data_IF_446293614821
#
_entry.id   IF_446293614821
#
_cell.length_a   1.000
_cell.length_b   1.000
_cell.length_c   1.000
_cell.angle_alpha   90.00
_cell.angle_beta   90.00
_cell.angle_gamma   90.00
#
_symmetry.space_group_name_H-M   'P 1'
#
loop_
_entity.id
_entity.type
_entity.pdbx_description
1 polymer ?
#
# COMPACT_ATOMS: atom_id res chain seq x y z
N UNK A 1 37.85 -55.93 2.77
CA UNK A 1 38.94 -54.55 2.67
C UNK A 1 39.91 -54.59 2.00
N UNK A 2 39.16 -53.88 0.34
CA UNK A 2 39.98 -53.15 -0.53
C UNK A 2 38.98 -52.03 -1.11
N UNK A 3 39.06 -51.17 -1.02
CA UNK A 3 38.29 -49.43 -1.66
C UNK A 3 39.14 -49.66 -2.93
N UNK A 4 38.72 -49.51 -4.13
CA UNK A 4 39.30 -49.11 -5.62
C UNK A 4 38.47 -47.72 -5.41
N UNK A 5 39.77 -46.77 -4.87
CA UNK A 5 39.64 -44.94 -5.26
C UNK A 5 39.58 -45.06 -7.40
N UNK A 6 38.82 -44.52 -8.03
CA UNK A 6 38.53 -43.76 -9.07
C UNK A 6 38.28 -42.33 -9.07
N UNK A 7 39.42 -41.70 -9.07
CA UNK A 7 39.41 -39.97 -8.99
C UNK A 7 38.03 -39.85 -10.45
N UNK A 8 37.17 -39.08 -9.80
CA UNK A 8 36.72 -37.74 -11.30
C UNK A 8 37.72 -36.89 -11.41
N UNK A 9 38.04 -36.30 -12.41
CA UNK A 9 38.56 -34.38 -12.19
C UNK A 9 37.33 -33.83 -13.23
N UNK A 10 36.75 -33.31 -12.11
CA UNK A 10 35.81 -32.49 -13.26
C UNK A 10 35.93 -30.95 -13.35
N UNK A 11 36.13 -30.01 -13.93
CA UNK A 11 36.38 -28.52 -14.22
C UNK A 11 35.50 -27.66 -13.63
N UNK A 12 36.21 -26.77 -12.75
CA UNK A 12 35.57 -25.48 -12.66
C UNK A 12 35.52 -24.51 -13.57
N UNK A 13 34.58 -24.41 -14.04
CA UNK A 13 33.75 -23.33 -14.83
C UNK A 13 33.26 -21.93 -14.36
N UNK A 14 33.99 -21.47 -13.60
CA UNK A 14 33.47 -20.40 -13.07
C UNK A 14 33.35 -19.09 -14.48
N UNK A 15 31.83 -19.11 -14.95
CA UNK A 15 31.47 -18.07 -16.04
C UNK A 15 30.47 -16.75 -15.03
N UNK A 16 31.27 -15.64 -14.54
CA UNK A 16 30.58 -14.44 -14.22
C UNK A 16 29.80 -14.14 -14.94
N UNK A 17 28.08 -13.21 -14.33
CA UNK A 17 27.78 -12.54 -14.75
C UNK A 17 28.36 -11.12 -14.14
N UNK A 18 28.57 -10.10 -14.83
CA UNK A 18 28.93 -9.02 -15.06
C UNK A 18 28.41 -8.36 -15.75
N UNK A 19 27.15 -7.71 -15.63
CA UNK A 19 26.34 -6.78 -16.33
C UNK A 19 25.82 -5.70 -15.58
N UNK A 20 27.45 -4.52 -15.48
CA UNK A 20 27.21 -3.19 -15.50
C UNK A 20 26.40 -2.77 -16.48
N UNK A 21 25.27 -1.92 -16.47
CA UNK A 21 24.08 -1.60 -17.46
C UNK A 21 24.92 0.28 -16.61
N UNK A 22 26.03 0.92 -18.04
CA UNK A 22 26.36 1.96 -17.98
C UNK A 22 25.20 2.52 -19.20
N UNK A 23 24.29 3.69 -18.05
CA UNK A 23 23.36 4.74 -19.37
C UNK A 23 24.87 5.59 -19.75
N UNK A 24 24.68 5.88 -20.58
CA UNK A 24 25.27 6.61 -21.55
C UNK A 24 24.63 7.87 -21.43
N UNK A 25 25.17 9.70 -20.94
CA UNK A 25 24.61 10.42 -21.21
C UNK A 25 24.96 10.99 -22.58
N UNK A 26 23.56 11.78 -23.23
CA UNK A 26 24.43 12.23 -24.98
C UNK A 26 22.83 12.84 -25.39
N UNK A 27 22.51 13.40 -25.42
CA UNK A 27 21.49 13.84 -26.72
C UNK A 27 20.79 15.09 -26.22
N UNK A 28 21.85 15.85 -26.58
CA UNK A 28 20.92 17.71 -27.31
C UNK A 28 20.38 17.56 -28.62
N UNK A 29 18.81 17.89 -27.93
CA UNK A 29 18.01 18.56 -29.07
C UNK A 29 16.51 19.21 -28.82
N UNK A 30 16.86 20.28 -28.46
CA UNK A 30 15.65 21.14 -27.77
C UNK A 30 14.05 21.35 -28.72
N UNK A 31 13.24 21.39 -28.36
CA UNK A 31 12.06 21.88 -28.44
C UNK A 31 11.13 22.52 -27.31
N UNK A 32 10.66 23.59 -27.17
CA UNK A 32 10.34 24.37 -26.06
C UNK A 32 9.09 23.15 -25.89
N UNK A 33 8.86 23.59 -24.60
CA UNK A 33 7.32 23.51 -23.68
C UNK A 33 7.99 25.11 -23.00
N UNK A 34 6.41 25.38 -23.26
CA UNK A 34 5.90 26.64 -22.38
C UNK A 34 5.61 26.35 -21.11
N UNK A 35 7.05 26.97 -20.25
CA UNK A 35 6.73 27.14 -18.86
C UNK A 35 5.49 27.72 -18.17
N UNK A 36 4.72 27.52 -18.46
CA UNK A 36 3.46 28.06 -17.39
C UNK A 36 4.00 28.41 -15.97
N UNK A 37 4.95 29.55 -16.01
CA UNK A 37 4.96 30.38 -14.87
C UNK A 37 4.19 30.31 -13.75
N UNK A 38 4.13 29.20 -12.68
CA UNK A 38 3.84 28.91 -11.39
C UNK A 38 4.35 30.84 -11.01
N UNK A 39 3.46 31.61 -10.88
CA UNK A 39 3.74 32.79 -10.22
C UNK A 39 4.17 32.44 -8.65
N UNK A 40 5.60 32.75 -7.97
CA UNK A 40 6.08 32.55 -6.98
C UNK A 40 4.71 33.43 -6.05
N UNK A 41 4.00 33.02 -4.88
CA UNK A 41 2.62 32.82 -4.30
C UNK A 41 3.46 33.68 -3.07
N UNK A 42 3.30 34.74 -2.49
CA UNK A 42 3.65 35.58 -1.18
C UNK A 42 3.88 34.41 -0.04
N UNK A 43 5.00 34.71 0.38
CA UNK A 43 5.64 33.56 1.42
C UNK A 43 4.95 33.63 2.59
N UNK A 44 3.75 34.77 3.15
CA UNK A 44 3.96 35.19 4.52
C UNK A 44 2.46 34.89 5.70
N UNK A 45 1.71 34.00 4.55
CA UNK A 45 0.89 33.41 5.50
C UNK A 45 1.01 31.96 6.15
N UNK A 46 1.41 31.23 5.52
CA UNK A 46 1.53 29.74 5.76
C UNK A 46 2.06 29.10 6.81
N UNK A 47 3.27 30.36 6.91
CA UNK A 47 4.02 29.22 8.39
C UNK A 47 3.30 29.37 9.65
N UNK A 48 3.22 30.71 9.60
CA UNK A 48 1.53 31.05 11.29
C UNK A 48 0.98 29.78 10.82
N UNK A 49 0.16 30.01 9.77
CA UNK A 49 -0.85 28.74 9.76
C UNK A 49 -0.24 27.77 10.30
N UNK A 50 0.29 26.78 9.46
CA UNK A 50 1.66 25.98 9.78
C UNK A 50 1.41 25.47 11.15
N UNK A 51 2.02 26.80 11.88
CA UNK A 51 2.62 26.67 13.71
C UNK A 51 1.82 26.87 14.35
N UNK A 52 0.42 27.47 13.91
CA UNK A 52 -1.06 27.06 15.16
C UNK A 52 -1.87 26.02 14.64
N UNK A 53 -1.84 25.45 13.50
CA UNK A 53 -2.41 23.73 13.56
C UNK A 53 -1.20 22.73 14.37
N UNK A 54 -0.02 23.32 14.51
CA UNK A 54 0.92 22.00 15.27
C UNK A 54 1.63 22.51 16.46
N UNK A 55 0.47 23.91 17.12
CA UNK A 55 0.81 24.26 18.37
C UNK A 55 -0.70 23.03 19.08
N UNK A 56 -2.32 23.25 18.75
CA UNK A 56 -2.68 22.63 18.66
C UNK A 56 -2.66 20.93 18.51
N UNK A 57 -1.59 20.45 17.84
CA UNK A 57 -1.69 19.29 17.55
C UNK A 57 -0.13 18.56 18.92
N UNK A 58 0.83 19.72 19.43
CA UNK A 58 1.36 19.47 20.36
C UNK A 58 0.73 19.94 21.75
N UNK A 59 -0.17 20.64 21.97
CA UNK A 59 -1.16 20.83 23.28
C UNK A 59 -1.95 19.81 23.08
N UNK A 60 -2.22 18.86 22.16
CA UNK A 60 -3.23 17.47 22.34
C UNK A 60 -2.70 16.46 22.47
N UNK A 61 -0.83 15.82 21.99
CA UNK A 61 -0.22 15.33 22.45
C UNK A 61 0.31 15.26 24.24
N UNK A 62 0.23 16.78 24.40
CA UNK A 62 1.41 17.28 26.09
C UNK A 62 -0.36 16.77 26.99
N UNK A 63 -1.43 17.21 26.70
CA UNK A 63 -2.97 16.60 26.85
C UNK A 63 -2.93 15.24 27.43
N UNK A 64 -2.31 14.58 26.48
CA UNK A 64 -2.30 12.55 26.76
C UNK A 64 -1.15 12.00 27.51
N UNK A 65 -0.39 13.15 27.62
CA UNK A 65 0.67 12.33 29.08
C UNK A 65 1.49 11.36 28.12
N UNK A 66 1.47 9.70 29.09
CA UNK A 66 2.66 9.28 28.58
C UNK A 66 1.86 8.02 27.33
N UNK A 67 0.52 8.26 26.97
CA UNK A 67 0.04 7.05 25.93
C UNK A 67 0.52 7.69 24.71
N UNK A 68 1.25 9.50 24.46
CA UNK A 68 1.63 9.91 23.35
C UNK A 68 3.11 9.17 23.16
N UNK A 69 4.19 8.86 24.35
CA UNK A 69 5.22 8.49 24.19
C UNK A 69 5.73 7.15 23.73
N UNK A 70 4.94 6.36 23.83
CA UNK A 70 4.75 4.47 23.78
C UNK A 70 5.08 4.46 22.41
N UNK A 71 4.39 5.02 21.48
CA UNK A 71 4.29 4.26 19.82
C UNK A 71 5.29 4.79 18.96
N UNK A 72 6.51 4.33 18.90
CA UNK A 72 7.98 4.90 17.74
C UNK A 72 7.05 5.27 16.21
N UNK A 73 6.08 5.14 15.92
CA UNK A 73 5.35 5.42 14.33
C UNK A 73 4.71 7.00 14.29
N UNK A 74 4.57 7.63 15.44
CA UNK A 74 4.04 8.85 15.60
C UNK A 74 4.89 10.24 15.26
N UNK A 75 6.14 9.62 14.99
CA UNK A 75 6.99 11.21 14.85
C UNK A 75 7.55 11.70 12.99
N UNK A 76 6.94 10.83 12.21
CA UNK A 76 7.27 10.93 10.83
C UNK A 76 6.09 11.43 10.09
N UNK A 77 5.42 10.99 10.26
CA UNK A 77 3.33 11.48 9.42
C UNK A 77 2.55 12.89 10.21
N UNK A 78 2.90 12.72 11.49
CA UNK A 78 1.97 13.37 12.57
C UNK A 78 2.51 14.50 12.96
N UNK A 79 2.03 15.83 12.85
CA UNK A 79 2.73 17.04 13.10
C UNK A 79 3.39 17.32 11.90
N UNK A 80 3.47 16.77 10.90
CA UNK A 80 3.67 17.61 9.47
C UNK A 80 2.51 18.72 9.20
N UNK A 81 3.34 19.20 8.49
CA UNK A 81 2.25 20.35 7.75
C UNK A 81 2.54 20.83 6.39
N UNK A 82 1.46 20.86 5.84
CA UNK A 82 1.95 20.51 3.96
C UNK A 82 1.60 21.95 3.62
N UNK A 83 1.92 23.14 2.90
CA UNK A 83 1.76 24.23 2.12
C UNK A 83 0.96 23.85 0.90
N UNK A 84 -0.63 24.41 0.73
CA UNK A 84 -1.23 23.84 -0.65
C UNK A 84 -1.91 25.46 -1.19
N UNK A 85 -2.36 25.84 -2.32
CA UNK A 85 -2.74 26.59 -3.19
C UNK A 85 -3.96 27.34 -1.87
N UNK A 86 -3.84 28.41 -1.48
CA UNK A 86 -5.28 28.64 -0.84
C UNK A 86 -5.33 28.32 0.89
N UNK A 87 -4.22 27.53 1.43
CA UNK A 87 -4.18 26.86 2.89
C UNK A 87 -3.17 26.23 3.02
N UNK A 88 -3.40 25.37 3.91
CA UNK A 88 -2.56 24.06 4.94
C UNK A 88 -3.38 23.21 5.21
N UNK A 89 -2.55 21.90 4.72
CA UNK A 89 -2.83 20.71 5.12
C UNK A 89 -2.14 20.29 6.14
N UNK A 90 -2.48 19.76 7.22
CA UNK A 90 -2.04 18.73 8.62
C UNK A 90 -2.49 17.43 8.92
N UNK A 91 -1.90 16.60 9.43
CA UNK A 91 -1.84 15.29 10.06
C UNK A 91 -2.05 15.34 11.57
N UNK A 92 -2.64 15.86 12.20
CA UNK A 92 -2.92 15.89 14.12
C UNK A 92 -3.64 14.58 14.89
N UNK A 93 -2.81 14.52 15.70
CA UNK A 93 -3.47 13.55 17.02
C UNK A 93 -4.77 14.76 17.73
N UNK A 94 -5.48 14.19 18.16
CA UNK A 94 -6.62 14.68 19.00
C UNK A 94 -6.93 13.73 20.29
N UNK A 95 -7.20 14.39 21.10
CA UNK A 95 -7.64 13.60 21.89
C UNK A 95 -9.68 13.46 22.01
N UNK A 96 -9.66 12.16 22.56
CA UNK A 96 -11.32 11.92 22.11
C UNK A 96 -12.12 11.72 23.35
N UNK A 97 -11.67 12.02 24.63
CA UNK A 97 -12.39 12.06 26.33
C UNK A 97 -11.62 13.24 26.87
N UNK A 98 -12.35 13.62 27.55
CA UNK A 98 -12.05 14.69 28.72
C UNK A 98 -10.72 14.08 29.81
N UNK A 99 -10.30 13.03 29.91
CA UNK A 99 -8.91 12.58 30.04
C UNK A 99 -8.03 12.21 29.66
N UNK A 100 -8.29 12.93 28.22
CA UNK A 100 -7.01 12.54 27.18
C UNK A 100 -6.64 11.15 26.73
N UNK A 101 -7.45 9.95 27.30
CA UNK A 101 -6.26 8.48 27.68
C UNK A 101 -6.96 8.28 26.28
N UNK A 102 -8.08 8.43 25.42
CA UNK A 102 -8.09 7.78 23.95
C UNK A 102 -7.82 9.24 22.71
N UNK A 103 -6.93 8.58 22.42
CA UNK A 103 -6.38 9.42 21.30
C UNK A 103 -7.15 8.63 20.16
N UNK A 104 -7.35 9.58 18.53
CA UNK A 104 -7.64 9.62 17.26
C UNK A 104 -6.54 10.78 16.53
N UNK A 105 -6.17 10.30 15.16
CA UNK A 105 -5.77 10.88 14.12
C UNK A 105 -6.83 11.37 13.77
N UNK A 106 -6.22 13.28 12.89
CA UNK A 106 -7.45 13.48 12.32
C UNK A 106 -6.61 14.67 10.56
N UNK A 107 -7.08 14.66 9.74
CA UNK A 107 -6.84 15.35 8.60
C UNK A 107 -7.29 16.71 8.96
N UNK A 108 -6.58 18.17 9.28
CA UNK A 108 -7.18 19.49 8.86
C UNK A 108 -6.40 20.21 8.00
N UNK A 109 -7.88 21.01 7.70
CA UNK A 109 -7.22 22.11 6.45
C UNK A 109 -7.32 23.07 7.15
N UNK A 110 -6.37 24.27 7.06
CA UNK A 110 -6.29 25.11 7.67
C UNK A 110 -6.29 26.63 5.93
N UNK A 111 -7.47 27.46 5.76
CA UNK A 111 -7.74 28.40 4.25
C UNK A 111 -6.49 29.76 4.99
N UNK A 112 -6.45 29.93 3.90
CA UNK A 112 -5.67 31.72 4.42
C UNK A 112 -6.64 32.39 4.34
N UNK A 113 -7.76 32.63 4.29
CA UNK A 113 -8.85 33.18 4.68
C UNK A 113 -9.47 32.93 5.77
N UNK A 114 -8.66 31.91 6.68
CA UNK A 114 -9.16 31.61 7.74
C UNK A 114 -10.35 30.76 8.07
N UNK A 115 -10.83 30.01 7.29
CA UNK A 115 -11.82 29.18 7.00
C UNK A 115 -11.08 27.63 7.91
N UNK A 116 -11.64 26.77 8.27
CA UNK A 116 -11.09 26.00 8.76
C UNK A 116 -11.59 24.61 8.32
N UNK A 117 -11.41 22.96 8.13
CA UNK A 117 -12.31 21.86 7.96
C UNK A 117 -11.61 20.86 8.77
N UNK A 118 -11.72 19.54 9.45
CA UNK A 118 -11.58 18.78 10.11
C UNK A 118 -12.33 17.41 9.74
N UNK A 119 -11.44 16.29 9.62
CA UNK A 119 -12.03 15.03 9.40
C UNK A 119 -10.81 14.01 9.85
N UNK A 120 -11.65 13.02 10.84
CA UNK A 120 -11.04 11.72 11.49
C UNK A 120 -11.56 10.58 10.57
N UNK A 121 -10.55 10.04 9.48
CA UNK A 121 -10.97 8.80 9.02
C UNK A 121 -10.88 8.19 9.46
N UNK A 122 -12.05 6.94 9.04
CA UNK A 122 -12.79 5.87 9.76
C UNK A 122 -11.49 4.96 9.78
N UNK A 123 -10.84 4.05 10.49
CA UNK A 123 -10.27 2.78 9.90
C UNK A 123 -11.23 1.68 10.58
N UNK A 124 -11.16 0.91 9.65
CA UNK A 124 -12.30 -0.39 9.83
C UNK A 124 -12.25 -0.89 10.73
N UNK A 125 -11.39 -1.35 11.86
CA UNK A 125 -11.23 -1.84 13.14
C UNK A 125 -12.63 -1.52 13.61
N UNK A 126 -13.65 -2.51 13.95
CA UNK A 126 -14.77 -2.47 15.15
C UNK A 126 -13.51 -2.30 16.32
N UNK A 127 -14.06 -0.79 16.50
CA UNK A 127 -13.74 -0.61 18.19
C UNK A 127 -14.85 -1.10 18.74
N UNK A 128 -15.13 -1.92 19.53
CA UNK A 128 -16.08 -2.52 20.01
C UNK A 128 -16.92 -1.86 20.65
N UNK A 129 -16.95 -0.55 21.35
CA UNK A 129 -17.69 0.24 21.96
C UNK A 129 -17.85 1.58 21.41
N UNK A 130 -16.59 2.50 20.54
CA UNK A 130 -16.28 3.58 20.83
C UNK A 130 -16.02 4.31 19.01
N UNK A 131 -17.44 4.56 18.63
CA UNK A 131 -17.45 4.95 17.28
C UNK A 131 -16.73 6.34 17.69
N UNK A 132 -15.85 6.90 16.73
CA UNK A 132 -14.53 6.14 16.03
C UNK A 132 -13.28 6.44 16.08
N UNK A 133 -12.89 5.39 17.10
CA UNK A 133 -11.26 5.35 16.94
C UNK A 133 -10.33 5.12 15.52
N UNK A 134 -10.19 5.76 15.16
CA UNK A 134 -8.61 5.61 14.15
C UNK A 134 -7.32 4.80 14.80
N UNK A 135 -7.11 4.70 16.20
CA UNK A 135 -6.22 4.84 17.40
C UNK A 135 -6.58 3.47 18.27
N UNK A 136 -6.17 2.65 17.91
CA UNK A 136 -6.00 1.47 19.10
C UNK A 136 -5.07 1.27 19.61
N UNK A 137 -5.14 0.95 20.96
CA UNK A 137 -4.06 0.94 22.13
C UNK A 137 -3.10 -0.62 22.08
N UNK A 138 -3.88 -1.10 21.05
CA UNK A 138 -3.00 -2.71 21.42
C UNK A 138 -2.46 -2.89 19.63
N UNK A 139 -2.27 -1.82 18.56
CA UNK A 139 -1.89 -2.11 17.14
C UNK A 139 -1.16 -1.21 16.49
N UNK A 140 -0.24 -1.22 15.98
CA UNK A 140 0.76 -0.37 14.96
C UNK A 140 0.37 0.25 14.02
N UNK A 141 -0.28 1.54 14.16
CA UNK A 141 -0.59 2.57 13.04
C UNK A 141 0.73 3.43 12.09
N UNK A 142 0.71 2.57 11.52
CA UNK A 142 1.90 3.49 10.08
C UNK A 142 1.21 4.60 9.36
N UNK A 143 1.71 5.57 9.25
CA UNK A 143 1.00 7.06 8.29
C UNK A 143 2.12 6.59 7.31
N UNK A 144 1.86 7.04 6.04
CA UNK A 144 2.66 7.64 5.29
C UNK A 144 2.18 8.72 5.17
N UNK A 145 4.32 9.44 4.98
CA UNK A 145 4.43 11.10 4.71
C UNK A 145 3.06 11.66 4.07
N UNK A 146 2.58 12.24 4.40
CA UNK A 146 1.22 12.90 3.97
C UNK A 146 1.84 13.69 2.01
N UNK A 147 1.40 13.81 1.53
CA UNK A 147 1.71 14.04 -0.30
C UNK A 147 0.16 14.94 -0.88
N UNK A 148 0.82 15.88 -1.81
CA UNK A 148 -0.16 16.59 -2.59
C UNK A 148 0.15 16.39 -4.09
N UNK A 149 -0.60 16.08 -4.57
CA UNK A 149 -1.05 15.70 -6.01
C UNK A 149 -1.97 16.38 -7.06
N UNK A 150 -2.79 16.54 -7.65
CA UNK A 150 -3.64 16.83 -8.99
C UNK A 150 -4.43 16.26 -9.13
N UNK A 151 -5.20 14.83 -8.35
CA UNK A 151 -5.40 13.84 -9.03
C UNK A 151 -6.61 13.73 -9.76
N UNK A 152 -7.39 14.59 -10.00
CA UNK A 152 -8.42 14.96 -10.60
C UNK A 152 -8.59 16.00 -12.11
N UNK A 153 -7.13 16.71 -11.57
CA UNK A 153 -6.96 17.74 -13.02
C UNK A 153 -7.40 18.82 -12.96
N UNK A 154 -8.16 19.21 -12.03
CA UNK A 154 -8.56 20.36 -11.15
C UNK A 154 -7.71 21.63 -11.39
N UNK A 155 -6.53 21.54 -11.19
CA UNK A 155 -5.74 22.88 -11.01
C UNK A 155 -5.20 22.96 -9.78
N UNK A 156 -6.24 22.41 -8.11
CA UNK A 156 -5.77 22.12 -6.81
C UNK A 156 -5.02 20.81 -6.54
N UNK A 157 -4.17 20.80 -5.74
CA UNK A 157 -3.93 19.59 -5.55
C UNK A 157 -4.70 19.22 -4.23
N UNK A 158 -4.61 18.16 -4.50
CA UNK A 158 -5.28 16.91 -3.01
C UNK A 158 -4.45 16.65 -2.48
N UNK A 159 -4.94 16.50 -0.90
CA UNK A 159 -3.76 15.35 0.52
C UNK A 159 -3.93 13.95 -0.25
N UNK A 160 -3.11 13.67 -0.31
CA UNK A 160 -2.72 12.14 -0.42
C UNK A 160 -2.67 11.62 1.21
N UNK A 161 -3.76 10.40 1.72
CA UNK A 161 -2.96 9.94 3.11
C UNK A 161 -3.20 8.49 2.67
N UNK A 162 -2.24 7.70 3.06
CA UNK A 162 -2.03 6.33 3.52
C UNK A 162 -1.94 5.91 4.52
N UNK A 163 -2.60 4.94 5.48
CA UNK A 163 -2.61 4.85 6.89
C UNK A 163 -2.84 3.05 6.74
N UNK A 164 -1.85 2.62 7.53
CA UNK A 164 -2.12 1.36 7.64
C UNK A 164 -1.56 0.79 9.16
N UNK A 165 -3.10 -0.04 9.54
CA UNK A 165 -3.23 -0.41 10.87
C UNK A 165 -2.58 -1.79 11.03
N UNK A 166 -1.83 -2.20 12.14
CA UNK A 166 -1.50 -3.75 12.08
C UNK A 166 -1.62 -3.87 13.21
N UNK A 167 -2.69 -4.57 14.03
CA UNK A 167 -3.35 -5.35 14.83
C UNK A 167 -2.23 -6.36 15.77
N UNK A 168 -1.97 -7.03 16.85
CA UNK A 168 -1.12 -8.04 17.13
C UNK A 168 -2.04 -9.60 15.89
N UNK A 169 -3.17 -9.46 15.76
CA UNK A 169 -3.96 -10.82 15.32
C UNK A 169 -5.01 -9.88 14.37
N UNK A 170 -4.84 -10.77 13.21
CA UNK A 170 -6.15 -10.19 12.45
C UNK A 170 -5.93 -9.42 11.02
N UNK A 171 -6.49 -9.05 10.28
CA UNK A 171 -7.19 -8.26 9.05
C UNK A 171 -6.09 -7.09 9.22
N UNK A 172 -4.75 -6.49 8.30
CA UNK A 172 -4.52 -5.38 8.86
C UNK A 172 -6.15 -4.33 7.94
N UNK A 173 -5.89 -3.07 8.37
CA UNK A 173 -6.67 -2.48 7.84
C UNK A 173 -5.94 -0.86 7.50
N UNK A 174 -6.09 -1.03 6.33
CA UNK A 174 -5.09 0.06 4.99
C UNK A 174 -6.51 1.19 4.71
N UNK A 175 -5.88 2.37 4.96
CA UNK A 175 -6.76 3.55 4.43
C UNK A 175 -6.20 4.17 3.49
N UNK A 176 -6.30 4.36 2.24
CA UNK A 176 -5.65 4.97 0.95
C UNK A 176 -6.71 5.87 0.73
N UNK A 177 -6.37 7.28 0.36
CA UNK A 177 -7.13 8.07 0.06
C UNK A 177 -6.65 9.18 -0.66
N UNK A 178 -7.21 9.90 -1.13
CA UNK A 178 -7.00 11.58 -1.77
C UNK A 178 -8.43 12.59 -0.99
N UNK A 179 -7.69 13.75 -0.90
CA UNK A 179 -9.07 14.33 -0.23
C UNK A 179 -8.62 15.91 -0.43
N UNK A 180 -9.77 16.47 -0.87
CA UNK A 180 -9.79 17.86 -1.04
C UNK A 180 -11.00 18.27 -0.20
N UNK A 181 -11.00 19.65 -0.31
CA UNK A 181 -11.92 20.70 0.63
C UNK A 181 -12.71 21.21 -0.34
N UNK A 182 -14.11 20.85 -0.16
CA UNK A 182 -15.59 21.03 -1.04
C UNK A 182 -16.75 21.48 0.34
N UNK A 183 -17.00 22.85 -0.22
CA UNK A 183 -18.46 23.24 0.30
C UNK A 183 -17.78 23.35 1.91
N UNK A 184 -16.44 23.58 2.75
CA UNK A 184 -16.37 23.66 3.70
C UNK A 184 -16.20 22.53 4.51
N UNK A 185 -15.83 20.93 3.87
CA UNK A 185 -15.33 20.15 4.56
C UNK A 185 -14.66 19.65 3.69
N UNK A 186 -13.77 18.36 4.53
CA UNK A 186 -13.06 17.44 3.64
C UNK A 186 -13.57 16.21 3.12
N UNK A 187 -13.45 15.84 2.12
CA UNK A 187 -14.41 14.85 1.42
C UNK A 187 -13.30 13.91 0.67
N UNK A 188 -13.92 13.04 0.58
CA UNK A 188 -12.28 11.94 0.26
C UNK A 188 -12.79 12.22 -1.99
N UNK A 189 -11.87 12.15 -2.49
CA UNK A 189 -12.33 12.55 -4.15
C UNK A 189 -12.18 11.28 -4.37
N UNK A 190 -12.85 10.97 -5.32
CA UNK A 190 -13.66 9.63 -6.40
C UNK A 190 -12.31 9.27 -7.52
N UNK A 191 -11.81 8.17 -7.80
CA UNK A 191 -10.31 7.91 -8.62
C UNK A 191 -11.40 6.31 -9.58
N UNK A 192 -12.10 7.37 -10.20
CA UNK A 192 -12.60 6.59 -11.39
C UNK A 192 -11.69 5.70 -12.14
N UNK A 193 -10.41 5.78 -12.07
CA UNK A 193 -9.42 5.17 -12.58
C UNK A 193 -9.35 3.70 -12.00
N UNK A 194 -9.69 3.46 -10.85
CA UNK A 194 -9.20 2.39 -10.45
C UNK A 194 -10.81 1.63 -10.19
N UNK A 195 -11.90 1.46 -11.03
CA UNK A 195 -12.37 0.99 -11.85
C UNK A 195 -13.56 0.34 -10.69
N UNK A 196 -13.43 0.53 -8.96
CA UNK A 196 -13.82 0.32 -8.07
C UNK A 196 -12.92 -0.72 -7.06
N UNK A 197 -11.79 -0.65 -7.66
CA UNK A 197 -10.80 -1.39 -6.60
C UNK A 197 -10.30 -0.85 -5.80
N UNK A 198 -9.74 -1.25 -4.24
CA UNK A 198 -9.09 -0.52 -3.38
C UNK A 198 -7.73 0.46 -3.59
N UNK A 199 -7.79 1.46 -3.45
CA UNK A 199 -6.40 2.27 -3.39
C UNK A 199 -5.45 1.19 -2.07
N UNK A 200 -4.20 1.11 -2.28
CA UNK A 200 -3.36 0.23 -1.57
C UNK A 200 -2.15 1.08 -1.70
N UNK A 201 -1.95 2.09 -1.82
CA UNK A 201 -0.76 3.31 -1.99
C UNK A 201 -0.60 3.95 -2.76
N UNK A 202 0.17 4.97 -2.99
CA UNK A 202 0.17 6.23 -3.92
C UNK A 202 1.61 6.46 -4.31
N UNK A 203 2.60 6.32 -5.21
CA UNK A 203 3.34 6.72 -5.66
C UNK A 203 4.07 6.92 -7.08
N UNK A 204 4.99 7.83 -7.26
CA UNK A 204 5.40 8.73 -8.15
C UNK A 204 6.70 7.59 -8.98
N UNK A 205 6.30 6.29 -10.27
CA UNK A 205 7.12 5.50 -10.63
C UNK A 205 7.94 5.86 -11.29
N UNK A 206 7.66 7.27 -12.23
CA UNK A 206 8.38 7.27 -13.15
C UNK A 206 9.55 8.05 -13.28
N UNK A 207 9.10 9.10 -12.06
CA UNK A 207 9.83 10.63 -11.63
C UNK A 207 9.41 11.59 -11.92
N UNK A 208 8.15 11.80 -12.32
CA UNK A 208 7.37 12.99 -13.28
C UNK A 208 6.71 13.96 -12.34
N UNK A 209 6.79 13.60 -10.97
CA UNK A 209 6.05 14.26 -9.59
C UNK A 209 4.58 13.98 -9.46
N UNK A 210 4.47 13.24 -9.95
CA UNK A 210 3.17 13.09 -9.93
C UNK A 210 3.00 11.56 -9.41
N UNK A 211 1.50 11.34 -8.63
CA UNK A 211 1.28 9.90 -7.72
C UNK A 211 0.53 8.88 -8.84
N UNK A 212 1.45 7.86 -9.40
CA UNK A 212 0.57 6.74 -9.54
C UNK A 212 -0.51 5.97 -8.13
N UNK A 213 -1.68 5.36 -8.73
CA UNK A 213 -2.61 4.49 -7.85
C UNK A 213 -1.91 3.39 -7.52
N UNK A 214 -1.69 2.63 -6.75
CA UNK A 214 -1.56 1.16 -6.63
C UNK A 214 -2.87 0.47 -5.86
N UNK A 215 -2.87 -1.14 -6.35
CA UNK A 215 -4.10 -1.32 -5.82
C UNK A 215 -3.36 -2.71 -6.23
N UNK A 216 -4.24 -3.90 -5.38
CA UNK A 216 -4.04 -5.23 -5.84
C UNK A 216 -5.03 -5.60 -6.32
N UNK A 217 -6.09 -4.58 -7.55
CA UNK A 217 -7.37 -4.38 -8.53
C UNK A 217 -8.22 -6.12 -7.83
N UNK A 218 -8.58 -6.74 -8.60
CA UNK A 218 -9.47 -8.30 -7.99
C UNK A 218 -8.33 -9.10 -7.39
N UNK A 219 -7.44 -8.85 -7.18
CA UNK A 219 -6.58 -9.89 -6.28
C UNK A 219 -6.29 -9.54 -4.70
N UNK A 220 -7.58 -9.44 -4.04
CA UNK A 220 -7.60 -8.63 -2.92
C UNK A 220 -8.87 -9.20 -1.85
N UNK A 221 -8.43 -10.44 -1.21
CA UNK A 221 -9.86 -10.41 -0.55
C UNK A 221 -9.63 -11.08 0.97
N UNK A 222 -10.38 -11.31 2.00
CA UNK A 222 -10.02 -11.48 3.19
C UNK A 222 -10.94 -13.19 3.14
N UNK A 223 -9.82 -14.07 4.17
CA UNK A 223 -9.89 -15.22 4.49
C UNK A 223 -10.49 -15.93 6.13
N UNK A 224 -10.68 -16.36 6.30
CA UNK A 224 -10.54 -17.30 7.97
C UNK A 224 -9.19 -17.77 7.93
N UNK A 225 -8.22 -17.44 8.76
CA UNK A 225 -6.52 -18.46 8.62
C UNK A 225 -7.31 -19.81 9.53
N UNK A 226 -6.78 -20.93 9.17
CA UNK A 226 -6.63 -22.61 10.09
C UNK A 226 -5.85 -22.07 11.04
N UNK A 227 -7.37 -22.06 12.04
CA UNK A 227 -6.85 -22.70 13.54
C UNK A 227 -6.81 -21.68 14.37
N UNK A 228 -6.67 -19.74 14.00
CA UNK A 228 -7.08 -18.79 14.76
C UNK A 228 -7.98 -18.24 14.97
N UNK A 229 -8.99 -18.51 14.03
CA UNK A 229 -10.32 -17.83 13.66
C UNK A 229 -10.33 -16.51 13.20
N UNK A 230 -9.17 -16.10 13.45
CA UNK A 230 -8.92 -14.39 12.67
C UNK A 230 -9.12 -14.44 11.38
N UNK A 231 -9.87 -13.20 10.83
CA UNK A 231 -9.45 -12.81 9.49
C UNK A 231 -8.06 -12.72 9.27
N UNK A 232 -7.57 -13.48 7.89
CA UNK A 232 -6.44 -12.51 7.44
C UNK A 232 -6.93 -11.84 6.26
N UNK A 233 -6.03 -10.94 5.85
CA UNK A 233 -5.84 -10.74 4.18
C UNK A 233 -5.04 -11.54 3.13
N UNK A 234 -5.65 -11.75 2.20
CA UNK A 234 -4.89 -12.53 1.23
C UNK A 234 -4.58 -11.02 -0.03
N UNK A 235 -3.40 -11.04 -0.48
CA UNK A 235 -3.29 -10.12 -1.19
C UNK A 235 -2.83 -10.96 -2.32
N UNK A 236 -2.91 -10.63 -3.77
CA UNK A 236 -1.56 -10.49 -4.96
C UNK A 236 -1.03 -9.52 -5.47
N UNK A 237 -0.28 -9.36 -6.15
CA UNK A 237 0.74 -8.12 -6.38
C UNK A 237 0.13 -7.03 -6.71
N UNK A 238 0.92 -5.94 -6.33
CA UNK A 238 0.50 -4.47 -6.51
C UNK A 238 0.48 -4.61 -8.03
N UNK A 239 -0.54 -3.79 -8.40
CA UNK A 239 -1.00 -3.15 -9.51
C UNK A 239 -0.77 -1.23 -9.96
N UNK A 240 -0.26 -1.31 -10.98
CA UNK A 240 0.09 0.49 -11.37
C UNK A 240 -1.00 1.12 -11.99
N UNK A 241 -1.66 2.11 -11.53
CA UNK A 241 -2.40 3.07 -13.06
C UNK A 241 -1.75 4.37 -12.65
N UNK A 242 -0.72 4.22 -13.80
CA UNK A 242 0.19 5.65 -13.92
C UNK A 242 -0.45 6.46 -14.80
N UNK A 243 -0.39 7.96 -13.73
CA UNK A 243 -1.13 9.03 -13.79
C UNK A 243 -0.05 9.66 -15.29
N UNK A 244 -0.33 9.55 -16.62
CA UNK A 244 0.71 9.42 -17.51
C UNK A 244 0.43 10.97 -18.16
N UNK A 245 -0.63 11.25 -17.85
CA UNK A 245 -1.16 12.85 -18.06
C UNK A 245 -2.31 13.39 -17.43
N UNK A 246 -2.08 14.46 -16.67
CA UNK A 246 -3.30 15.43 -16.76
C UNK A 246 -4.69 15.03 -16.94
N UNK A 247 -5.51 14.20 -16.49
CA UNK A 247 -6.40 13.45 -16.15
C UNK A 247 -6.36 11.97 -17.10
N UNK A 248 -5.57 11.49 -17.65
CA UNK A 248 -5.33 10.60 -18.13
C UNK A 248 -4.51 9.71 -17.22
N UNK A 249 -5.31 8.39 -16.57
CA UNK A 249 -5.10 7.41 -16.16
C UNK A 249 -4.88 5.85 -17.12
N UNK A 250 -3.52 5.25 -16.83
CA UNK A 250 -3.36 4.03 -17.76
C UNK A 250 -2.67 2.65 -17.01
N UNK A 251 -3.43 1.56 -17.37
CA UNK A 251 -2.91 0.20 -17.08
C UNK A 251 -2.35 -0.67 -17.51
N UNK A 252 -1.59 0.06 -18.99
CA UNK A 252 -1.11 -1.19 -20.21
C UNK A 252 0.08 -0.45 -20.48
N UNK A 253 0.38 0.92 -20.24
CA UNK A 253 1.60 1.59 -20.68
C UNK A 253 2.80 1.20 -20.11
N UNK A 254 4.10 1.42 -20.91
CA UNK A 254 5.03 1.27 -20.44
C UNK A 254 5.69 1.31 -18.71
N UNK A 255 5.35 2.39 -17.92
CA UNK A 255 5.40 2.80 -16.56
C UNK A 255 4.59 1.09 -15.51
N UNK A 256 3.15 1.16 -16.10
CA UNK A 256 2.27 -0.17 -15.31
C UNK A 256 3.21 -1.54 -15.82
N UNK A 257 3.27 -1.98 -17.04
CA UNK A 257 3.64 -2.83 -17.54
C UNK A 257 4.97 -3.60 -16.78
N UNK A 258 5.71 -2.31 -16.27
CA UNK A 258 7.07 -2.34 -15.41
C UNK A 258 7.06 -2.63 -14.15
N UNK A 259 6.31 -2.06 -13.60
CA UNK A 259 5.63 -2.11 -12.44
C UNK A 259 5.19 -3.41 -12.14
N UNK A 260 4.35 -4.17 -12.84
CA UNK A 260 3.66 -5.37 -12.80
C UNK A 260 4.66 -6.77 -12.92
N UNK A 261 5.64 -6.27 -13.77
CA UNK A 261 6.90 -7.10 -13.91
C UNK A 261 8.12 -7.42 -12.97
N UNK A 262 7.97 -5.92 -12.04
CA UNK A 262 8.30 -5.77 -10.57
C UNK A 262 7.70 -6.59 -9.70
N UNK A 263 6.54 -6.06 -9.81
CA UNK A 263 5.36 -7.02 -8.67
C UNK A 263 5.79 -8.76 -8.67
N UNK A 264 5.89 -8.95 -9.91
CA UNK A 264 5.52 -10.59 -10.55
C UNK A 264 6.50 -11.03 -10.06
N UNK A 265 8.01 -10.56 -10.04
CA UNK A 265 9.22 -10.81 -10.34
C UNK A 265 9.70 -11.91 -8.66
N UNK A 266 9.38 -13.37 -9.18
CA UNK A 266 10.41 -14.42 -8.50
C UNK A 266 10.91 -13.57 -6.91
N UNK A 267 10.36 -13.85 -5.96
CA UNK A 267 11.38 -13.69 -4.97
C UNK A 267 12.92 -13.72 -5.18
N UNK A 268 13.75 -12.85 -5.19
CA UNK A 268 14.83 -13.35 -5.05
C UNK A 268 15.56 -14.60 -3.46
N UNK A 269 15.51 -15.31 -3.77
CA UNK A 269 15.83 -16.28 -2.51
C UNK A 269 16.89 -15.86 -1.91
N UNK A 270 16.35 -15.19 -0.56
CA UNK A 270 16.93 -14.95 0.40
C UNK A 270 17.62 -15.99 1.37
N UNK A 271 19.09 -16.33 0.72
CA UNK A 271 19.97 -17.45 1.26
C UNK A 271 19.42 -18.43 1.56
N UNK A 272 18.53 -19.12 0.84
CA UNK A 272 18.27 -20.67 0.97
C UNK A 272 18.88 -20.95 2.27
N UNK A 273 18.74 -21.24 3.16
CA UNK A 273 19.31 -22.28 4.33
C UNK A 273 19.60 -23.76 3.35
N UNK A 274 21.01 -24.29 3.31
CA UNK A 274 20.72 -25.19 1.80
C UNK A 274 20.37 -26.50 2.60
N UNK A 275 19.65 -26.59 4.10
CA UNK A 275 19.47 -27.86 4.60
C UNK A 275 17.55 -27.98 4.72
N UNK A 276 17.18 -26.65 4.00
CA UNK A 276 15.72 -26.72 4.35
C UNK A 276 14.95 -27.15 2.80
N UNK A 277 14.85 -28.41 2.52
CA UNK A 277 13.72 -28.96 1.30
C UNK A 277 12.47 -28.39 1.06
N UNK A 278 12.30 -27.17 1.28
CA UNK A 278 10.73 -26.56 1.33
C UNK A 278 10.92 -26.24 -0.19
N UNK A 279 9.97 -27.40 -0.76
CA UNK A 279 8.85 -26.88 -1.45
C UNK A 279 8.26 -25.18 -1.59
N UNK A 280 8.37 -24.68 -2.58
CA UNK A 280 8.14 -23.41 -2.85
C UNK A 280 6.50 -23.66 -2.93
N UNK A 281 5.81 -23.19 -1.76
CA UNK A 281 4.88 -22.96 -1.67
C UNK A 281 4.36 -22.13 -2.48
N UNK A 282 2.97 -22.58 -3.60
CA UNK A 282 2.38 -21.55 -3.85
C UNK A 282 1.54 -20.57 -3.20
N UNK A 283 2.06 -19.39 -3.90
CA UNK A 283 1.42 -17.78 -2.93
C UNK A 283 0.04 -17.93 -4.21
N UNK A 284 -0.99 -16.93 -3.04
CA UNK A 284 -1.72 -15.90 -3.58
C UNK A 284 -1.19 -15.16 -4.92
N UNK A 285 -0.18 -14.65 -4.19
CA UNK A 285 0.53 -13.98 -5.64
C UNK A 285 0.50 -14.56 -6.77
N UNK A 286 1.90 -16.17 -6.81
CA UNK A 286 1.73 -16.81 -7.83
C UNK A 286 0.53 -16.78 -8.28
N UNK A 287 -0.57 -17.44 -8.31
CA UNK A 287 -1.80 -17.66 -8.55
C UNK A 287 -2.46 -16.12 -9.77
N UNK A 288 -1.98 -14.71 -9.05
CA UNK A 288 -2.71 -14.09 -9.37
C UNK A 288 -1.71 -13.48 -10.56
N UNK A 289 -0.46 -13.44 -10.57
CA UNK A 289 1.00 -12.89 -11.33
C UNK A 289 0.41 -13.77 -12.58
N UNK A 290 0.41 -15.60 -12.58
CA UNK A 290 -0.21 -16.20 -13.57
C UNK A 290 -1.44 -15.78 -14.43
N UNK A 291 -2.35 -15.25 -14.18
CA UNK A 291 -3.26 -14.87 -14.55
C UNK A 291 -2.87 -13.37 -15.43
N UNK A 292 -2.84 -12.59 -14.73
CA UNK A 292 -1.87 -10.95 -15.04
C UNK A 292 -0.61 -11.34 -16.39
N UNK A 293 -0.66 -12.18 -16.35
CA UNK A 293 0.45 -12.71 -17.82
C UNK A 293 0.04 -13.81 -18.81
N UNK A 294 -1.40 -13.73 -18.05
CA UNK A 294 -1.74 -14.53 -19.45
C UNK A 294 -2.85 -15.91 -19.62
N UNK A 295 -2.44 -16.54 -18.18
CA UNK A 295 -2.58 -17.79 -18.13
C UNK A 295 -4.30 -18.16 -17.73
N UNK A 296 -4.93 -18.77 -18.79
CA UNK A 296 -6.13 -19.13 -18.47
C UNK A 296 -7.02 -19.54 -16.99
N UNK A 297 -8.51 -19.19 -16.35
CA UNK A 297 -8.31 -19.63 -15.09
C UNK A 297 -8.17 -21.10 -14.59
N UNK A 298 -8.63 -22.15 -15.75
CA UNK A 298 -7.82 -23.30 -15.58
C UNK A 298 -6.25 -23.80 -15.21
N UNK A 299 -5.52 -23.09 -16.06
CA UNK A 299 -4.05 -23.02 -15.50
C UNK A 299 -3.92 -22.33 -15.07
N UNK A 300 -4.59 -21.57 -14.00
CA UNK A 300 -4.44 -20.55 -12.69
C UNK A 300 -4.35 -21.37 -11.63
N UNK A 301 -5.46 -22.49 -11.88
CA UNK A 301 -6.01 -23.26 -10.92
C UNK A 301 -5.06 -24.51 -11.10
N UNK A 302 -4.62 -25.46 -12.07
CA UNK A 302 -3.93 -26.25 -12.06
C UNK A 302 -2.18 -25.67 -11.14
N UNK A 303 -2.33 -24.28 -10.97
CA UNK A 303 -0.88 -23.77 -9.37
C UNK A 303 -1.65 -24.33 -8.50
N UNK A 304 -3.00 -24.12 -8.19
CA UNK A 304 -3.33 -24.20 -6.35
C UNK A 304 -3.32 -25.61 -6.25
N UNK A 305 -2.05 -26.20 -5.37
CA UNK A 305 -2.02 -27.59 -4.65
C UNK A 305 -2.70 -28.18 -4.82
N UNK A 306 -3.05 -29.33 -5.27
CA UNK A 306 -3.97 -30.52 -4.68
C UNK A 306 -3.68 -31.09 -3.51
N UNK A 307 -3.11 -30.57 -2.59
CA UNK A 307 -2.73 -31.01 -1.36
C UNK A 307 -4.01 -31.22 -0.57
N UNK A 308 -4.51 -32.26 -0.82
CA UNK A 308 -5.29 -32.69 0.37
C UNK A 308 -4.46 -32.51 1.57
N UNK A 309 -4.54 -31.33 2.36
CA UNK A 309 -4.28 -31.48 3.38
C UNK A 309 -4.55 -32.94 4.24
N UNK A 310 -3.40 -33.64 4.39
CA UNK A 310 -3.84 -35.10 4.65
C UNK A 310 -4.74 -35.15 5.49
N UNK A 311 -5.67 -35.96 5.97
CA UNK A 311 -6.58 -36.18 6.98
C UNK A 311 -6.47 -36.75 8.32
N UNK A 312 -4.62 -37.04 8.28
CA UNK A 312 -3.97 -37.63 9.12
C UNK A 312 -3.22 -37.10 10.22
N UNK A 313 -3.63 -35.63 10.07
CA UNK A 313 -2.01 -34.92 11.12
C UNK A 313 -3.21 -33.31 10.87
N UNK A 314 -3.76 -33.14 12.59
CA UNK A 314 -5.42 -32.19 12.68
C UNK A 314 -4.55 -30.67 12.33
N UNK A 315 -5.83 -30.22 11.39
CA UNK A 315 -5.27 -28.76 10.30
C UNK A 315 -6.06 -27.75 11.36
N UNK A 316 -6.97 -28.19 12.30
CA UNK A 316 -7.46 -26.95 13.21
C UNK A 316 -8.73 -27.67 14.41
N UNK A 317 -8.99 -29.29 14.02
CA UNK A 317 -9.87 -29.76 14.48
C UNK A 317 -9.60 -30.60 15.20
N UNK A 318 -8.99 -30.43 16.27
CA UNK A 318 -9.85 -29.90 17.45
C UNK A 318 -11.25 -29.35 17.30
N UNK A 319 -12.09 -29.41 17.09
CA UNK A 319 -13.32 -29.18 16.31
C UNK A 319 -13.89 -28.16 16.82
N UNK A 320 -14.82 -27.17 16.41
CA UNK A 320 -15.32 -26.96 15.14
C UNK A 320 -15.13 -26.08 14.15
N UNK A 321 -15.18 -25.73 12.31
CA UNK A 321 -16.16 -25.90 11.19
C UNK A 321 -15.37 -26.72 9.92
N UNK A 322 -16.42 -27.38 9.30
CA UNK A 322 -15.26 -27.76 8.27
C UNK A 322 -15.02 -26.57 7.09
N UNK A 323 -15.50 -25.45 7.28
CA UNK A 323 -15.56 -24.46 6.31
C UNK A 323 -14.24 -23.84 6.59
N UNK A 324 -13.45 -23.33 7.85
CA UNK A 324 -12.50 -23.06 7.83
C UNK A 324 -11.03 -23.10 6.76
N UNK A 325 -10.90 -24.50 6.68
CA UNK A 325 -9.79 -25.04 5.80
C UNK A 325 -10.43 -24.90 4.08
N UNK A 326 -11.26 -24.26 3.90
CA UNK A 326 -11.83 -23.79 2.59
C UNK A 326 -11.91 -22.60 2.37
N UNK A 327 -12.16 -21.82 3.41
CA UNK A 327 -11.77 -20.40 2.66
C UNK A 327 -10.40 -19.67 2.39
N UNK A 328 -9.52 -20.12 2.48
CA UNK A 328 -8.33 -19.80 1.64
C UNK A 328 -8.33 -20.03 0.27
N UNK A 329 -9.03 -21.66 0.57
CA UNK A 329 -8.85 -22.16 -1.01
C UNK A 329 -9.86 -21.77 -1.79
N UNK A 330 -11.11 -21.02 -1.24
CA UNK A 330 -11.98 -20.59 -1.62
C UNK A 330 -11.37 -18.94 -2.58
N UNK A 331 -10.23 -18.44 -1.58
CA UNK A 331 -9.83 -17.13 -2.34
C UNK A 331 -8.66 -17.64 -3.02
N UNK A 332 -8.12 -18.21 -3.67
CA UNK A 332 -6.89 -19.25 -4.66
C UNK A 332 -8.45 -19.51 -6.02
N UNK A 333 -9.01 -20.10 -5.68
CA UNK A 333 -9.79 -20.53 -6.62
C UNK A 333 -10.42 -18.90 -7.33
N UNK A 334 -11.23 -17.83 -6.20
CA UNK A 334 -11.66 -16.64 -6.42
C UNK A 334 -10.84 -16.12 -7.42
N UNK A 335 -9.43 -15.62 -7.20
CA UNK A 335 -7.97 -14.96 -7.42
C UNK A 335 -7.96 -16.21 -9.13
N UNK A 336 -7.67 -17.54 -9.00
CA UNK A 336 -7.77 -17.75 -10.16
C UNK A 336 -9.11 -17.37 -11.50
N UNK A 337 -10.28 -17.06 -11.18
CA UNK A 337 -10.93 -16.76 -11.96
C UNK A 337 -11.74 -15.17 -12.22
N UNK A 338 -10.72 -14.71 -11.24
CA UNK A 338 -10.44 -12.95 -11.52
C UNK A 338 -10.13 -13.00 -13.35
N UNK A 339 -10.49 -11.98 -13.61
CA UNK A 339 -10.53 -11.09 -14.90
C UNK A 339 -9.34 -9.79 -14.53
N UNK A 340 -8.34 -9.84 -15.29
CA UNK A 340 -7.18 -9.11 -14.91
C UNK A 340 -7.47 -8.01 -15.32
N UNK A 341 -7.26 -6.79 -14.78
CA UNK A 341 -7.63 -5.58 -15.34
C UNK A 341 -6.84 -4.75 -16.74
N UNK A 342 -5.70 -5.81 -16.39
CA UNK A 342 -4.54 -5.42 -17.53
C UNK A 342 -3.99 -7.11 -17.46
N UNK A 343 -3.41 -7.43 -18.63
CA UNK A 343 -2.58 -8.69 -19.10
C UNK A 343 -1.41 -8.11 -19.52
N UNK A 344 -0.26 -8.64 -19.38
CA UNK A 344 1.06 -8.35 -19.69
C UNK A 344 1.19 -8.40 -20.81
N UNK A 345 2.38 -7.77 -21.21
CA UNK A 345 2.26 -7.55 -22.96
C UNK A 345 4.25 -7.87 -23.13
N UNK A 346 4.95 -8.64 -22.91
CA UNK A 346 6.13 -9.28 -23.25
C UNK A 346 6.37 -8.18 -24.45
N UNK A 347 7.62 -7.58 -24.03
CA UNK A 347 8.51 -6.88 -25.54
C UNK A 347 9.20 -7.29 -26.29
#
# INVERSE_FOLDING_TARGET
MEHEHRGGTEARGTAGLAAALLIALGGLGGCGSAGAHLAAVAPDGSDAACDAVLAEHRAALLAAGELAASSPAHDEALGRCIRAPGGVWALVVEATDAEGRELRWAIVWRGADGTSARFAPPLMATCDDVEPCNFDDYGALELDPPRLDDVDDDGRPELYVGAVFSGNEGVYDATHAFYTVSAGAIVAVPLPALRGFALEGARDLDGDGRLDLLTNGPYLGDYSGSCSGFGNRGTGPLLAVHHAAAGVWRWDDDVAQTALAAACAPAEDEDEDEDADVEPLVSLETVACARLFGATAAEARALIPCRAWRDDEDPCDLPPEEDAVCDEHALFEAFADATPPVVFRAR
#
